data_IF_114635983420
#
_entry.id   IF_114635983420
#
_cell.length_a   1.000
_cell.length_b   1.000
_cell.length_c   1.000
_cell.angle_alpha   90.00
_cell.angle_beta   90.00
_cell.angle_gamma   90.00
#
_symmetry.space_group_name_H-M   'P 1'
#
loop_
_entity.id
_entity.type
_entity.pdbx_description
1 polymer ?
#
# COMPACT_ATOMS: atom_id res chain seq x y z
N UNK A 1 -12.65 20.21 32.69
CA UNK A 1 -11.91 20.51 31.78
C UNK A 1 -12.45 19.76 30.55
N UNK A 2 -12.88 21.29 29.71
CA UNK A 2 -13.33 21.10 28.31
C UNK A 2 -13.36 19.98 27.34
N UNK A 3 -14.24 19.26 26.80
CA UNK A 3 -14.19 19.08 25.62
C UNK A 3 -14.07 20.02 24.50
N UNK A 4 -12.98 20.04 23.81
CA UNK A 4 -12.53 21.11 22.83
C UNK A 4 -13.66 20.62 21.54
N UNK A 5 -13.92 20.93 20.72
CA UNK A 5 -15.41 21.01 19.51
C UNK A 5 -14.50 20.10 18.25
N UNK A 6 -14.74 18.83 18.07
CA UNK A 6 -14.62 18.18 16.59
C UNK A 6 -16.10 18.59 15.90
N UNK A 7 -15.24 19.48 14.73
CA UNK A 7 -16.25 19.77 13.34
C UNK A 7 -17.09 18.56 12.98
N UNK A 8 -18.28 18.60 12.13
CA UNK A 8 -19.57 18.23 12.40
C UNK A 8 -19.11 16.91 10.98
N UNK A 9 -18.95 15.93 11.20
CA UNK A 9 -18.31 14.86 9.73
C UNK A 9 -17.72 13.41 10.57
N UNK A 10 -18.45 13.08 11.43
CA UNK A 10 -18.76 11.56 12.50
C UNK A 10 -17.25 11.73 13.57
N UNK A 11 -17.90 11.54 14.53
CA UNK A 11 -17.13 11.25 15.91
C UNK A 11 -17.25 9.92 16.32
N UNK A 12 -15.60 9.06 15.67
CA UNK A 12 -15.71 8.05 15.81
C UNK A 12 -14.57 7.46 16.89
N UNK A 13 -14.59 6.91 18.08
CA UNK A 13 -13.75 6.58 18.88
C UNK A 13 -13.20 5.05 18.68
N UNK A 14 -11.82 5.30 18.90
CA UNK A 14 -11.22 3.56 19.18
C UNK A 14 -11.93 2.85 20.27
N UNK A 15 -12.48 2.00 20.60
CA UNK A 15 -12.82 1.27 21.88
C UNK A 15 -12.30 -0.39 21.94
N UNK A 16 -11.98 -0.93 21.19
CA UNK A 16 -11.13 -1.97 20.99
C UNK A 16 -10.60 -2.32 20.09
N UNK A 17 -9.32 -3.35 19.60
CA UNK A 17 -9.12 -4.22 18.57
C UNK A 17 -9.93 -5.74 18.56
N UNK A 18 -10.25 -5.75 17.28
CA UNK A 18 -10.68 -7.01 17.12
C UNK A 18 -9.82 -8.21 16.52
N UNK A 19 -10.14 -8.83 15.85
CA UNK A 19 -9.22 -10.21 14.83
C UNK A 19 -8.01 -9.29 13.73
N UNK A 20 -6.81 -9.69 13.81
CA UNK A 20 -6.05 -9.00 12.92
C UNK A 20 -6.25 -10.19 11.12
N UNK A 21 -6.04 -9.03 10.39
CA UNK A 21 -6.16 -10.08 9.59
C UNK A 21 -4.88 -9.55 8.50
N UNK A 22 -3.90 -10.45 8.63
CA UNK A 22 -2.57 -10.44 7.50
C UNK A 22 -3.00 -10.11 5.99
N UNK A 23 -2.14 -9.47 5.90
CA UNK A 23 -1.94 -8.90 4.51
C UNK A 23 -0.93 -9.95 3.27
N UNK A 24 -1.41 -10.49 2.46
CA UNK A 24 -0.36 -11.39 1.32
C UNK A 24 -0.55 -11.26 0.61
N UNK A 25 0.70 -11.65 -0.53
CA UNK A 25 0.95 -11.43 -1.98
C UNK A 25 0.50 -12.80 -2.49
N UNK A 26 0.00 -12.72 -3.55
CA UNK A 26 -0.24 -13.95 -4.56
C UNK A 26 -0.83 -14.02 -6.24
N UNK A 27 -0.42 -14.97 -6.67
CA UNK A 27 0.08 -15.17 -7.80
C UNK A 27 -0.48 -16.46 -8.56
N UNK A 28 -1.15 -16.43 -9.82
CA UNK A 28 -1.67 -17.84 -10.33
C UNK A 28 -0.33 -18.04 -11.04
N UNK A 29 0.87 -17.90 -11.34
CA UNK A 29 1.87 -18.30 -12.06
C UNK A 29 3.50 -18.39 -11.44
N UNK A 30 3.48 -17.76 -10.42
CA UNK A 30 4.69 -17.84 -9.50
C UNK A 30 4.64 -17.59 -8.22
N UNK A 31 5.40 -19.02 -7.97
CA UNK A 31 5.55 -19.54 -6.82
C UNK A 31 6.14 -18.85 -5.74
N UNK A 32 7.30 -17.76 -6.43
CA UNK A 32 8.31 -17.17 -5.34
C UNK A 32 8.39 -15.59 -5.55
N UNK A 33 8.63 -14.95 -4.98
CA UNK A 33 9.03 -13.61 -5.25
C UNK A 33 10.17 -13.31 -6.05
N UNK A 34 11.01 -13.92 -6.03
CA UNK A 34 12.40 -14.19 -7.42
C UNK A 34 12.17 -14.08 -8.66
N UNK A 35 11.10 -15.11 -8.89
CA UNK A 35 10.51 -15.70 -10.32
C UNK A 35 9.82 -14.53 -10.96
N UNK A 36 9.08 -13.44 -10.04
CA UNK A 36 8.54 -12.12 -10.81
C UNK A 36 9.57 -11.81 -12.17
N UNK A 37 9.28 -11.83 -13.42
CA UNK A 37 9.87 -11.01 -14.27
C UNK A 37 10.19 -9.21 -13.96
N UNK A 38 11.30 -8.85 -14.54
CA UNK A 38 11.11 -7.52 -14.70
C UNK A 38 10.29 -6.67 -15.46
N UNK A 39 9.53 -6.16 -15.53
CA UNK A 39 8.18 -5.65 -15.96
C UNK A 39 6.74 -5.76 -15.47
N UNK A 40 6.89 -7.21 -14.65
CA UNK A 40 5.37 -7.69 -13.44
C UNK A 40 4.55 -6.16 -13.39
N UNK A 41 3.14 -6.47 -13.80
CA UNK A 41 2.32 -5.86 -12.96
C UNK A 41 1.51 -6.63 -12.08
N UNK A 42 1.43 -5.39 -10.70
CA UNK A 42 0.90 -6.07 -9.82
C UNK A 42 -0.42 -5.04 -9.73
N UNK A 43 -1.08 -5.61 -8.97
CA UNK A 43 -2.78 -5.28 -8.67
C UNK A 43 -2.71 -4.82 -7.51
N UNK A 44 -2.73 -2.98 -7.24
CA UNK A 44 -2.81 -2.98 -5.38
C UNK A 44 -4.37 -2.17 -4.70
N UNK A 45 -4.94 -2.38 -3.82
CA UNK A 45 -6.13 -1.79 -3.61
C UNK A 45 -5.97 -0.43 -3.79
N UNK A 46 -7.30 0.03 -4.00
CA UNK A 46 -7.34 1.77 -4.48
C UNK A 46 -7.63 2.44 -3.42
N UNK A 47 -7.89 2.28 -2.06
CA UNK A 47 -8.33 2.81 -1.02
C UNK A 47 -6.71 3.53 -0.24
N UNK A 48 -6.68 4.57 0.39
CA UNK A 48 -5.67 5.28 0.49
C UNK A 48 -5.11 4.24 1.93
N UNK A 49 -5.48 3.83 2.30
CA UNK A 49 -5.45 2.90 3.75
C UNK A 49 -4.89 1.83 3.49
N UNK A 50 -5.85 1.18 2.88
CA UNK A 50 -4.67 -0.49 2.51
C UNK A 50 -4.18 -0.42 1.41
N UNK A 51 -4.13 0.85 0.42
CA UNK A 51 -2.88 0.80 -0.30
C UNK A 51 -1.56 0.82 -0.18
N UNK A 52 -1.58 2.09 1.24
CA UNK A 52 0.03 1.72 2.00
C UNK A 52 0.14 0.67 2.98
N UNK A 53 -0.55 -0.25 2.78
CA UNK A 53 -0.57 -1.46 3.56
C UNK A 53 -0.04 -2.50 2.49
N UNK A 54 -0.23 -2.60 1.27
CA UNK A 54 0.43 -3.08 0.21
C UNK A 54 1.92 -2.66 -0.36
N UNK A 55 1.93 -1.41 -0.33
CA UNK A 55 3.06 -0.54 -0.78
C UNK A 55 4.48 -0.81 -0.34
N UNK A 56 3.95 -0.85 1.25
CA UNK A 56 5.08 -1.32 2.23
C UNK A 56 5.10 -2.88 2.64
N UNK A 57 4.25 -3.92 2.37
CA UNK A 57 4.22 -5.02 2.23
C UNK A 57 5.45 -5.08 0.85
N UNK A 58 4.83 -4.90 -0.51
CA UNK A 58 6.23 -4.75 -1.45
C UNK A 58 7.41 -4.68 -1.33
N UNK A 59 7.44 -3.45 -0.80
CA UNK A 59 8.84 -3.08 -0.19
C UNK A 59 9.60 -3.87 0.62
N UNK A 60 9.12 -4.48 1.61
CA UNK A 60 9.62 -5.03 2.28
C UNK A 60 9.45 -6.67 1.76
N UNK A 61 9.43 -6.85 0.63
CA UNK A 61 9.62 -8.12 0.00
C UNK A 61 10.77 -7.83 -1.26
N UNK A 62 11.37 -6.35 -1.28
CA UNK A 62 12.36 -5.68 -2.08
C UNK A 62 11.87 -5.63 -3.94
N UNK A 63 9.93 -5.73 -3.99
CA UNK A 63 9.68 -5.69 -5.01
C UNK A 63 9.67 -4.32 -5.77
N UNK A 64 9.82 -2.93 -4.90
CA UNK A 64 9.47 -1.74 -4.66
C UNK A 64 10.69 -0.81 -3.79
N UNK A 65 10.74 0.28 -4.36
CA UNK A 65 11.35 1.36 -3.33
C UNK A 65 10.63 2.41 -3.29
N UNK A 66 10.26 2.61 -1.77
CA UNK A 66 9.65 3.70 -1.55
C UNK A 66 10.38 5.27 -1.19
N UNK A 67 9.76 6.42 -1.85
CA UNK A 67 10.63 7.49 -1.36
C UNK A 67 11.46 7.60 0.48
N UNK A 68 11.76 8.04 0.64
CA UNK A 68 12.57 8.03 1.72
C UNK A 68 11.19 8.98 2.45
N UNK A 69 10.78 10.37 2.59
CA UNK A 69 9.89 11.16 2.65
C UNK A 69 8.51 10.87 2.43
N UNK A 70 8.32 9.14 2.08
CA UNK A 70 6.83 9.07 2.05
C UNK A 70 6.07 8.71 3.25
N UNK A 71 6.99 8.35 4.50
CA UNK A 71 6.32 8.52 5.58
C UNK A 71 5.02 7.43 5.95
N UNK A 72 4.00 8.62 6.74
CA UNK A 72 2.31 8.21 6.97
C UNK A 72 1.95 7.94 5.66
N UNK A 73 2.47 8.95 4.80
CA UNK A 73 1.65 9.47 3.41
C UNK A 73 1.62 8.79 2.25
N UNK A 74 2.81 7.32 2.61
CA UNK A 74 2.59 6.52 1.48
C UNK A 74 1.48 5.99 0.87
N UNK A 75 0.30 6.79 0.94
CA UNK A 75 -0.87 6.31 -0.03
C UNK A 75 -1.31 6.13 -1.27
N UNK A 76 -0.52 6.49 -2.24
CA UNK A 76 -0.83 6.27 -3.73
C UNK A 76 0.56 6.41 -4.33
N UNK A 77 0.66 6.05 -5.56
CA UNK A 77 1.62 4.98 -6.19
C UNK A 77 2.34 5.99 -7.28
N UNK A 78 2.50 7.15 -6.39
CA UNK A 78 3.13 8.07 -6.88
C UNK A 78 4.39 8.67 -6.29
N UNK A 79 4.26 7.66 -4.80
CA UNK A 79 5.31 7.59 -4.00
C UNK A 79 6.45 6.55 -3.99
N UNK A 80 6.17 5.71 -5.06
CA UNK A 80 7.76 4.96 -5.53
C UNK A 80 8.44 5.62 -6.33
N UNK A 81 10.03 5.44 -5.94
CA UNK A 81 10.85 6.07 -5.87
C UNK A 81 11.61 5.39 -7.10
N UNK A 82 11.62 3.42 -6.90
CA UNK A 82 12.27 2.49 -8.25
C UNK A 82 11.64 1.39 -8.39
N UNK A 83 10.79 0.77 -9.35
CA UNK A 83 10.79 -0.49 -9.45
C UNK A 83 11.63 -1.23 -10.33
N UNK A 84 12.54 -1.94 -9.78
CA UNK A 84 13.26 -3.00 -10.17
C UNK A 84 12.50 -4.31 -11.26
N UNK A 85 11.05 -4.06 -10.96
CA UNK A 85 10.55 -5.40 -11.61
C UNK A 85 9.29 -4.70 -12.30
N UNK A 86 8.72 -3.45 -12.50
CA UNK A 86 7.71 -2.68 -12.77
C UNK A 86 7.89 -2.31 -13.60
N UNK A 87 7.59 -2.31 -15.00
CA UNK A 87 7.50 -1.01 -16.38
C UNK A 87 5.88 -0.88 -16.41
N UNK A 88 6.05 0.78 -15.68
CA UNK A 88 4.51 1.41 -15.84
C UNK A 88 3.96 1.76 -17.48
N UNK A 89 2.97 0.85 -17.84
CA UNK A 89 2.42 1.36 -18.47
C UNK A 89 1.39 2.12 -18.15
N UNK A 90 1.50 3.46 -19.24
CA UNK A 90 0.35 4.05 -19.27
C UNK A 90 -0.93 3.92 -19.27
N UNK A 91 -2.28 3.95 -18.43
CA UNK A 91 -3.38 3.64 -18.21
C UNK A 91 -3.92 3.90 -19.89
N UNK A 92 -4.27 2.59 -20.83
CA UNK A 92 -4.95 3.48 -21.51
C UNK A 92 -7.07 4.06 -21.75
N UNK A 93 -6.29 5.49 -21.62
CA UNK A 93 -8.31 5.94 -21.70
C UNK A 93 -9.26 4.93 -22.28
#
# INVERSE_FOLDING_TARGET
MSAEAATPHSRLCFVRSGSTEPLRLYSKKYKRVSDFPVGSTTAIPNDPTNERRALILLQAKGLITLKPDAGFEASTPCRIRSSPKAESRPTRK
#
